data_IF_916405988512
#
_entry.id   IF_916405988512
#
_cell.length_a   1.000
_cell.length_b   1.000
_cell.length_c   1.000
_cell.angle_alpha   90.00
_cell.angle_beta   90.00
_cell.angle_gamma   90.00
#
_symmetry.space_group_name_H-M   'P 1'
#
loop_
_entity.id
_entity.type
_entity.pdbx_description
1 polymer ?
#
# COMPACT_ATOMS: atom_id res chain seq x y z
N UNK A 1 -11.86 -11.58 -45.80
CA UNK A 1 -10.75 -12.05 -45.32
C UNK A 1 -10.63 -10.98 -44.28
N UNK A 2 -11.18 -9.29 -43.88
CA UNK A 2 -11.03 -8.45 -43.24
C UNK A 2 -11.11 -9.18 -41.47
N UNK A 3 -12.81 -9.67 -41.56
CA UNK A 3 -13.15 -9.84 -40.37
C UNK A 3 -12.24 -11.13 -39.51
N UNK A 4 -11.79 -12.17 -40.31
CA UNK A 4 -10.83 -13.06 -39.27
C UNK A 4 -9.19 -12.68 -39.19
N UNK A 5 -8.95 -11.66 -39.24
CA UNK A 5 -7.72 -11.06 -38.78
C UNK A 5 -8.05 -9.71 -37.58
N UNK A 6 -9.05 -9.42 -37.76
CA UNK A 6 -9.40 -7.98 -36.66
C UNK A 6 -10.02 -9.36 -35.36
N UNK A 7 -10.50 -10.49 -35.40
CA UNK A 7 -10.82 -11.46 -34.65
C UNK A 7 -9.59 -12.36 -34.23
N UNK A 8 -8.84 -12.65 -35.01
CA UNK A 8 -7.18 -12.58 -34.57
C UNK A 8 -6.40 -11.90 -33.86
N UNK A 9 -6.33 -10.27 -34.48
CA UNK A 9 -5.96 -9.36 -33.28
C UNK A 9 -6.18 -9.02 -32.40
N UNK A 10 -7.80 -8.91 -32.11
CA UNK A 10 -8.66 -9.14 -30.54
C UNK A 10 -8.17 -10.24 -29.83
N UNK A 11 -7.91 -11.56 -30.24
CA UNK A 11 -7.81 -12.50 -29.41
C UNK A 11 -6.66 -12.73 -28.82
N UNK A 12 -5.23 -12.21 -30.08
CA UNK A 12 -3.74 -11.79 -29.53
C UNK A 12 -3.79 -10.57 -28.61
N UNK A 13 -4.48 -9.29 -28.49
CA UNK A 13 -4.52 -8.25 -28.01
C UNK A 13 -5.03 -8.86 -26.53
N UNK A 14 -6.34 -9.34 -26.37
CA UNK A 14 -6.59 -9.80 -25.11
C UNK A 14 -5.63 -10.65 -24.34
N UNK A 15 -4.53 -11.29 -25.09
CA UNK A 15 -3.94 -12.37 -24.36
C UNK A 15 -2.68 -11.71 -24.05
N UNK A 16 -2.24 -10.54 -24.31
CA UNK A 16 -1.63 -9.38 -24.32
C UNK A 16 -1.72 -8.73 -22.92
N UNK A 17 -3.36 -8.18 -22.93
CA UNK A 17 -3.96 -8.04 -21.53
C UNK A 17 -3.81 -8.69 -20.30
N UNK A 18 -3.96 -10.00 -20.69
CA UNK A 18 -4.26 -10.90 -19.43
C UNK A 18 -2.73 -11.25 -19.03
N UNK A 19 -1.91 -11.53 -19.99
CA UNK A 19 -0.06 -11.49 -19.82
C UNK A 19 0.18 -10.09 -18.85
N UNK A 20 -0.17 -9.09 -19.19
CA UNK A 20 0.47 -8.25 -18.31
C UNK A 20 -0.51 -7.46 -17.07
N UNK A 21 -1.82 -8.20 -16.93
CA UNK A 21 -2.45 -8.38 -15.47
C UNK A 21 -1.77 -9.38 -14.70
N UNK A 22 -1.41 -10.86 -15.05
CA UNK A 22 -0.75 -11.61 -14.71
C UNK A 22 0.62 -11.02 -13.92
N UNK A 23 1.13 -10.22 -14.87
CA UNK A 23 2.54 -10.06 -14.68
C UNK A 23 3.01 -9.00 -13.74
N UNK A 24 1.91 -7.36 -14.01
CA UNK A 24 2.14 -6.45 -13.19
C UNK A 24 0.69 -5.91 -12.54
N UNK A 25 -0.39 -6.95 -12.50
CA UNK A 25 -1.37 -7.18 -11.18
C UNK A 25 -0.91 -6.74 -9.84
N UNK A 26 -2.20 -6.92 -9.10
CA UNK A 26 -2.06 -6.70 -7.81
C UNK A 26 -1.29 -7.59 -7.02
N UNK A 27 -0.66 -7.32 -5.96
CA UNK A 27 0.17 -7.88 -5.36
C UNK A 27 0.17 -7.44 -4.11
N UNK A 28 1.01 -8.89 -3.38
CA UNK A 28 0.41 -8.09 -1.06
C UNK A 28 2.44 -8.62 -0.97
N UNK A 29 2.96 -7.84 -0.31
CA UNK A 29 4.37 -8.10 0.56
C UNK A 29 4.33 -7.79 1.79
N UNK A 30 4.68 -8.85 2.39
CA UNK A 30 5.20 -9.02 3.90
C UNK A 30 5.97 -8.26 4.17
N UNK A 31 5.86 -7.28 4.97
CA UNK A 31 7.11 -6.18 5.39
C UNK A 31 6.92 -5.71 6.65
N UNK A 32 7.94 -5.04 7.08
CA UNK A 32 7.94 -4.36 8.42
C UNK A 32 7.96 -3.04 7.82
N UNK A 33 6.47 -2.26 8.50
CA UNK A 33 6.81 -0.46 7.94
C UNK A 33 8.20 0.03 9.13
N UNK A 34 9.08 0.75 7.91
CA UNK A 34 10.16 1.96 9.09
C UNK A 34 9.85 2.90 9.18
N UNK A 35 8.98 3.83 8.06
CA UNK A 35 8.92 4.98 8.39
C UNK A 35 7.74 5.82 7.42
N UNK A 36 7.58 6.65 7.41
CA UNK A 36 6.62 7.25 6.49
C UNK A 36 7.46 8.80 6.12
N UNK A 37 6.63 9.02 5.44
CA UNK A 37 7.65 10.58 4.66
C UNK A 37 6.26 11.05 3.60
N UNK A 38 5.92 12.28 3.76
CA UNK A 38 5.20 12.88 2.59
C UNK A 38 4.17 13.86 2.60
N UNK A 39 3.79 15.09 2.40
CA UNK A 39 3.27 15.81 2.97
C UNK A 39 1.63 15.97 1.79
N UNK A 40 1.80 15.20 0.86
CA UNK A 40 0.69 15.11 -0.25
C UNK A 40 0.82 16.29 -1.37
N UNK A 41 1.68 17.63 -1.07
CA UNK A 41 2.18 18.73 -1.77
C UNK A 41 3.09 18.74 -2.30
N UNK A 42 4.38 19.19 -1.43
CA UNK A 42 5.56 18.91 -2.45
C UNK A 42 6.30 17.50 -2.36
N UNK A 43 5.94 16.61 -1.46
CA UNK A 43 6.26 15.21 -1.11
C UNK A 43 5.28 14.31 -1.45
N UNK A 44 5.06 13.10 -2.10
CA UNK A 44 4.06 12.00 -2.42
C UNK A 44 4.55 11.29 -1.10
N UNK A 45 3.09 10.98 -0.92
CA UNK A 45 2.94 9.78 0.46
C UNK A 45 3.37 8.72 0.31
N UNK A 46 5.12 8.62 0.98
CA UNK A 46 6.13 7.74 1.22
C UNK A 46 5.99 6.80 1.95
N UNK A 47 5.55 5.20 2.12
CA UNK A 47 5.36 4.09 2.88
C UNK A 47 6.95 3.48 2.84
N UNK A 48 8.14 3.74 3.78
CA UNK A 48 9.02 2.82 3.72
C UNK A 48 8.75 1.76 4.71
N UNK A 49 9.26 0.69 3.47
CA UNK A 49 9.03 -0.66 4.34
C UNK A 49 10.24 -1.98 4.12
N UNK A 50 10.58 -2.79 5.11
CA UNK A 50 11.66 -3.48 4.88
C UNK A 50 10.82 -5.13 5.11
N UNK A 51 11.63 -5.83 3.84
CA UNK A 51 10.78 -7.39 3.60
C UNK A 51 10.83 -8.12 4.82
N UNK A 52 10.17 -8.83 5.40
CA UNK A 52 10.40 -9.51 6.88
C UNK A 52 10.87 -10.75 6.55
N UNK A 53 11.27 -11.72 5.19
CA UNK A 53 12.25 -12.75 5.40
C UNK A 53 13.62 -12.16 4.46
N UNK A 54 14.07 -11.40 3.93
CA UNK A 54 14.68 -10.90 3.23
C UNK A 54 15.83 -10.03 3.75
N UNK A 55 15.01 -9.05 4.39
CA UNK A 55 15.17 -7.71 4.81
C UNK A 55 15.97 -6.39 3.84
N UNK A 56 15.24 -7.03 2.73
CA UNK A 56 15.61 -5.90 1.49
C UNK A 56 14.55 -4.87 1.92
N UNK A 57 14.96 -3.76 1.02
CA UNK A 57 13.64 -2.51 1.52
C UNK A 57 13.11 -2.34 -0.02
N UNK A 58 11.76 -2.49 0.62
CA UNK A 58 10.72 -1.95 -0.47
C UNK A 58 10.22 -0.22 -0.06
N UNK A 59 10.03 0.48 -1.26
CA UNK A 59 8.87 1.79 -0.82
C UNK A 59 8.36 1.82 -1.92
N UNK A 60 7.07 2.32 -0.89
CA UNK A 60 5.99 2.55 -1.59
C UNK A 60 5.44 3.80 -2.00
N UNK A 61 5.23 4.45 -3.02
CA UNK A 61 5.00 6.04 -3.10
C UNK A 61 3.64 6.23 -4.05
N UNK A 62 2.57 6.35 -2.87
CA UNK A 62 1.51 6.93 -3.62
C UNK A 62 1.62 8.41 -3.71
N UNK A 63 0.76 8.73 -5.07
CA UNK A 63 0.01 9.88 -5.36
C UNK A 63 -1.35 10.46 -5.28
N UNK A 64 -1.90 10.99 -4.72
CA UNK A 64 -3.28 11.58 -4.66
C UNK A 64 -3.44 12.56 -6.70
N UNK A 65 -4.45 12.09 -7.06
CA UNK A 65 -4.96 12.27 -8.00
C UNK A 65 -5.01 14.00 -7.61
N UNK A 66 -4.34 14.85 -8.35
CA UNK A 66 -4.64 16.43 -8.63
C UNK A 66 -5.61 16.90 -9.04
N UNK A 67 -5.71 18.15 -9.58
CA UNK A 67 -6.72 19.11 -9.96
C UNK A 67 -7.85 18.62 -11.31
N UNK A 68 -6.93 17.41 -12.30
CA UNK A 68 -8.25 16.50 -13.36
C UNK A 68 -7.75 15.13 -13.01
N UNK A 69 -8.61 14.14 -12.59
CA UNK A 69 -9.96 14.16 -13.16
C UNK A 69 -10.97 14.85 -11.46
N UNK A 70 -11.43 15.06 -11.79
CA UNK A 70 -12.13 15.59 -10.19
C UNK A 70 -12.39 14.76 -9.61
N UNK A 71 -12.74 13.94 -8.63
CA UNK A 71 -12.98 12.87 -7.18
C UNK A 71 -12.39 11.74 -7.73
N UNK A 72 -11.07 11.34 -7.85
CA UNK A 72 -10.62 10.30 -7.13
C UNK A 72 -9.10 10.20 -5.95
N UNK A 73 -9.89 11.16 -5.23
CA UNK A 73 -8.80 11.12 -3.65
C UNK A 73 -8.60 9.28 -3.41
N UNK A 74 -7.46 9.22 -3.83
CA UNK A 74 -6.67 7.69 -3.55
C UNK A 74 -6.66 8.33 -1.84
N UNK A 75 -6.91 6.89 -1.04
CA UNK A 75 -7.34 7.50 0.52
C UNK A 75 -5.08 7.36 0.96
N UNK A 76 -4.24 7.59 0.01
CA UNK A 76 -3.16 7.85 0.43
C UNK A 76 -3.00 8.75 2.03
N UNK A 77 -3.64 9.86 1.73
CA UNK A 77 -3.24 10.03 3.58
C UNK A 77 -3.54 9.37 4.39
N UNK A 78 -4.60 8.77 4.68
CA UNK A 78 -5.13 7.56 5.37
C UNK A 78 -4.44 6.23 5.54
N UNK A 79 -3.74 6.16 4.63
CA UNK A 79 -2.82 4.80 4.49
C UNK A 79 -1.60 5.45 5.04
N UNK A 80 -0.97 6.31 4.24
CA UNK A 80 0.12 7.19 5.17
C UNK A 80 -0.16 6.96 7.03
N UNK A 81 -1.07 7.75 7.37
CA UNK A 81 -1.61 7.81 8.59
C UNK A 81 -1.81 6.33 9.52
N UNK A 82 -2.37 5.06 8.55
CA UNK A 82 -2.37 4.34 9.53
C UNK A 82 -1.14 3.56 9.57
N UNK A 83 0.12 3.86 8.42
CA UNK A 83 0.86 3.38 8.37
C UNK A 83 2.22 4.04 9.82
N UNK A 84 2.17 5.63 9.61
CA UNK A 84 2.35 5.89 10.96
C UNK A 84 2.27 5.75 12.31
N UNK A 85 0.97 5.25 12.06
CA UNK A 85 0.11 4.45 13.82
C UNK A 85 1.01 3.29 14.12
N UNK A 86 1.44 2.41 12.87
CA UNK A 86 1.69 0.88 12.85
C UNK A 86 3.56 1.34 13.40
N UNK A 87 3.92 2.19 12.73
CA UNK A 87 5.42 2.73 13.25
C UNK A 87 5.78 2.95 14.11
N UNK A 88 5.16 3.26 15.08
CA UNK A 88 4.51 4.49 16.63
C UNK A 88 4.56 2.90 17.60
N UNK A 89 3.02 1.93 17.40
CA UNK A 89 2.59 1.30 18.48
C UNK A 89 3.21 -0.09 18.26
N UNK A 90 3.34 -0.37 16.87
CA UNK A 90 3.74 -1.89 16.34
C UNK A 90 5.16 -1.56 15.70
N UNK A 91 6.14 -1.27 16.25
CA UNK A 91 7.17 -1.30 15.17
C UNK A 91 8.05 -2.78 14.30
N UNK A 92 7.93 -3.33 15.40
CA UNK A 92 8.68 -4.89 14.94
C UNK A 92 7.35 -5.81 14.65
N UNK A 93 6.15 -5.14 14.16
CA UNK A 93 5.28 -6.43 13.44
C UNK A 93 5.55 -6.38 11.77
N UNK A 94 5.30 -7.42 11.26
CA UNK A 94 5.20 -7.92 9.99
C UNK A 94 3.48 -7.55 9.99
N UNK A 95 3.59 -6.46 8.58
CA UNK A 95 2.55 -6.61 8.20
C UNK A 95 2.10 -6.80 6.36
N UNK A 96 0.94 -7.01 5.81
CA UNK A 96 0.56 -7.13 4.84
C UNK A 96 0.75 -6.08 3.80
N UNK A 97 1.02 -5.60 3.06
CA UNK A 97 0.85 -4.26 2.16
C UNK A 97 0.43 -4.64 1.32
N UNK A 98 -0.78 -4.34 0.44
CA UNK A 98 -1.73 -4.82 -1.00
C UNK A 98 -0.94 -3.76 -1.99
N UNK A 99 -0.86 -3.61 -3.45
CA UNK A 99 -0.68 -2.50 -4.02
C UNK A 99 -0.44 -2.79 -5.56
N UNK A 100 0.07 -2.46 -6.73
CA UNK A 100 0.04 -2.39 -7.50
C UNK A 100 1.17 -1.89 -8.30
N UNK A 101 1.80 -2.32 -9.40
CA UNK A 101 2.90 -1.29 -9.90
C UNK A 101 4.23 -2.16 -9.64
N UNK A 102 5.10 -1.82 -10.97
CA UNK A 102 6.29 -2.47 -10.95
C UNK A 102 7.06 -1.48 -10.26
N UNK A 103 8.72 -1.90 -9.29
CA UNK A 103 9.42 -0.94 -9.11
C UNK A 103 10.55 -0.93 -10.20
N UNK A 104 10.74 0.36 -10.86
CA UNK A 104 11.52 0.45 -12.08
C UNK A 104 12.94 1.55 -11.47
N UNK A 105 13.60 1.59 -10.61
CA UNK A 105 14.41 2.31 -10.28
C UNK A 105 14.83 3.64 -10.84
N UNK A 106 15.22 3.03 -12.44
CA UNK A 106 15.84 4.22 -13.25
C UNK A 106 14.55 5.07 -13.83
N UNK A 107 13.50 4.88 -13.74
CA UNK A 107 11.94 5.70 -14.48
C UNK A 107 11.90 6.65 -12.90
N UNK A 108 12.01 6.37 -11.66
CA UNK A 108 11.42 6.95 -10.60
C UNK A 108 10.44 6.41 -10.35
N UNK A 109 9.92 4.76 -10.89
CA UNK A 109 8.44 4.45 -10.91
C UNK A 109 8.77 3.80 -9.32
N UNK A 110 7.70 4.00 -8.59
CA UNK A 110 7.65 2.78 -7.13
C UNK A 110 6.28 2.32 -6.95
N UNK A 111 6.10 1.13 -6.55
CA UNK A 111 5.05 0.39 -6.73
C UNK A 111 3.94 1.46 -5.41
N UNK A 112 2.14 1.19 -5.75
CA UNK A 112 1.27 1.97 -5.04
C UNK A 112 0.54 1.01 -3.98
N UNK A 113 0.88 1.48 -2.85
CA UNK A 113 -0.32 0.40 -1.61
C UNK A 113 -1.43 1.20 -2.01
N UNK A 114 -2.40 -0.11 -1.67
CA UNK A 114 -3.89 0.06 -1.95
C UNK A 114 -4.31 -0.06 -0.26
N UNK A 115 -3.80 -1.05 0.31
CA UNK A 115 -4.14 -1.49 1.77
C UNK A 115 -3.18 -1.62 2.47
N UNK A 116 -3.09 -1.84 4.19
CA UNK A 116 -2.64 -2.40 4.82
C UNK A 116 -3.11 -2.55 5.72
N UNK A 117 -3.14 -4.22 5.95
CA UNK A 117 -3.60 -5.81 6.78
C UNK A 117 -2.44 -5.45 8.21
N UNK A 118 -2.88 -5.20 9.00
CA UNK A 118 -2.04 -5.22 10.05
C UNK A 118 -3.00 -5.79 11.58
N UNK A 119 -2.45 -6.50 12.19
CA UNK A 119 -2.69 -6.72 13.59
C UNK A 119 -3.99 -5.98 14.14
N UNK A 120 -5.12 -6.23 14.70
CA UNK A 120 -5.79 -5.00 15.23
C UNK A 120 -5.41 -4.16 16.37
N UNK A 121 -4.61 -5.01 17.35
CA UNK A 121 -4.18 -4.14 18.48
C UNK A 121 -3.15 -3.00 17.66
N UNK A 122 -2.84 -2.88 16.37
CA UNK A 122 -1.88 -1.90 16.04
C UNK A 122 -2.61 -0.59 15.17
N UNK A 123 -3.90 -1.01 14.91
CA UNK A 123 -4.98 -0.15 13.86
C UNK A 123 -5.55 0.17 15.22
N UNK A 124 -6.76 -0.41 16.01
CA UNK A 124 -7.17 0.38 16.60
C UNK A 124 -6.71 1.42 17.69
N UNK A 125 -8.08 2.42 17.99
CA UNK A 125 -7.70 3.48 18.84
C UNK A 125 -7.03 2.68 20.00
N UNK A 126 -5.93 3.21 20.52
CA UNK A 126 -5.53 2.92 21.89
C UNK A 126 -7.13 2.57 23.09
N UNK A 127 -7.82 1.94 22.97
CA UNK A 127 -8.75 1.68 24.28
C UNK A 127 -8.45 1.97 25.52
N UNK A 128 -9.24 2.92 25.53
CA UNK A 128 -8.82 3.64 27.44
C UNK A 128 -8.23 2.82 28.40
N UNK A 129 -7.18 3.03 28.83
CA UNK A 129 -6.22 2.22 30.21
C UNK A 129 -7.31 2.25 31.74
N UNK A 130 -8.08 3.14 30.97
CA UNK A 130 -9.21 3.73 32.43
C UNK A 130 -9.99 2.06 32.99
N UNK A 131 -10.52 1.33 32.04
CA UNK A 131 -10.46 0.01 32.66
C UNK A 131 -10.18 -0.82 33.62
N UNK A 132 -8.72 -0.64 33.51
CA UNK A 132 -7.81 -1.23 34.01
C UNK A 132 -7.85 -0.59 35.74
N UNK A 133 -7.33 0.14 35.79
CA UNK A 133 -7.23 1.27 36.67
C UNK A 133 -8.41 1.33 37.48
N UNK A 134 -9.63 1.05 37.34
CA UNK A 134 -10.85 0.94 38.55
C UNK A 134 -10.39 0.04 39.01
N UNK A 135 -10.40 -1.62 38.20
CA UNK A 135 -10.70 -3.10 38.67
C UNK A 135 -9.45 -3.07 39.90
N UNK A 136 -8.60 -2.54 40.20
CA UNK A 136 -7.15 -2.37 40.33
C UNK A 136 -6.91 -1.33 41.69
N UNK A 137 -8.29 -0.61 41.76
CA UNK A 137 -8.84 0.47 43.14
C UNK A 137 -9.60 -0.06 44.03
N UNK A 138 -9.78 -1.19 43.98
CA UNK A 138 -10.96 -1.92 44.89
C UNK A 138 -10.59 -3.11 45.63
N UNK A 139 -9.15 -3.02 46.09
CA UNK A 139 -9.08 -3.91 47.00
C UNK A 139 -8.24 -3.42 48.51
#
# INVERSE_FOLDING_TARGET
>A
MKQKFTIGFAVVLVIAIVLLWLRWGPDSWEVQITGVTGDGRDVQYRIETVYADTADTLIFRNEDAGFLPPYFKFDSADLQSVASRITRECPDVAVTVNGYSLRIPWLDMFPNATSIDAPQNCIDAPSDSSSAVEAGAQQ
#
